data_IF_370981274174
#
_entry.id   IF_370981274174
#
_cell.length_a   1.000
_cell.length_b   1.000
_cell.length_c   1.000
_cell.angle_alpha   90.00
_cell.angle_beta   90.00
_cell.angle_gamma   90.00
#
_symmetry.space_group_name_H-M   'P 1'
#
loop_
_entity.id
_entity.type
_entity.pdbx_description
1 polymer ?
#
# COMPACT_ATOMS: atom_id res chain seq x y z
N UNK A 1 -14.77 -43.85 4.54
CA UNK A 1 -13.77 -44.08 3.53
C UNK A 1 -13.58 -43.21 2.48
N UNK A 2 -12.76 -42.39 2.59
CA UNK A 2 -12.13 -41.06 1.91
C UNK A 2 -12.27 -40.04 1.73
N UNK A 3 -12.37 -38.78 2.67
CA UNK A 3 -12.67 -37.68 2.02
C UNK A 3 -11.28 -36.64 1.55
N UNK A 4 -11.59 -36.54 0.55
CA UNK A 4 -10.35 -35.80 -0.65
C UNK A 4 -9.46 -34.63 0.39
N UNK A 5 -8.14 -34.80 0.74
CA UNK A 5 -7.70 -34.01 1.27
C UNK A 5 -6.81 -33.37 0.35
N UNK A 6 -6.52 -32.20 0.00
CA UNK A 6 -5.19 -31.10 -1.01
C UNK A 6 -4.62 -31.89 -1.71
N UNK A 7 -4.78 -31.09 -2.99
CA UNK A 7 -4.04 -30.64 -3.98
C UNK A 7 -3.01 -30.35 -3.60
N UNK A 8 -1.88 -30.20 -2.76
CA UNK A 8 -0.65 -30.00 -2.94
C UNK A 8 0.26 -29.81 -4.53
N UNK A 9 0.11 -28.72 -5.36
CA UNK A 9 0.63 -28.43 -6.37
C UNK A 9 2.01 -28.41 -5.82
N UNK A 10 2.88 -29.63 -6.10
CA UNK A 10 4.02 -30.01 -6.08
C UNK A 10 5.31 -29.17 -7.15
N UNK A 11 5.79 -28.18 -6.11
CA UNK A 11 6.32 -27.33 -7.01
C UNK A 11 7.72 -27.70 -7.30
N UNK A 12 8.08 -27.46 -8.78
CA UNK A 12 8.88 -28.40 -9.53
C UNK A 12 10.17 -27.48 -9.19
N UNK A 13 10.80 -28.52 -8.38
CA UNK A 13 12.55 -28.00 -7.63
C UNK A 13 12.77 -27.14 -8.40
N UNK A 14 13.27 -27.11 -9.70
CA UNK A 14 13.51 -26.27 -10.56
C UNK A 14 13.24 -24.54 -10.38
N UNK A 15 11.94 -24.70 -10.17
CA UNK A 15 11.55 -23.13 -10.23
C UNK A 15 11.36 -22.37 -9.05
N UNK A 16 11.91 -23.36 -8.25
CA UNK A 16 12.17 -22.56 -6.77
C UNK A 16 13.51 -22.45 -6.99
N UNK A 17 14.66 -22.72 -7.42
CA UNK A 17 16.15 -22.34 -7.54
C UNK A 17 16.08 -21.05 -8.17
N UNK A 18 15.67 -20.55 -9.43
CA UNK A 18 15.59 -19.75 -10.00
C UNK A 18 15.03 -18.35 -9.16
N UNK A 19 14.30 -18.66 -8.70
CA UNK A 19 13.48 -17.30 -7.86
C UNK A 19 15.00 -17.22 -6.40
N UNK A 20 14.93 -18.13 -5.88
CA UNK A 20 15.64 -17.95 -4.47
C UNK A 20 17.14 -17.01 -5.01
N UNK A 21 17.85 -17.36 -6.23
CA UNK A 21 19.22 -16.61 -6.85
C UNK A 21 18.56 -15.35 -7.53
N UNK A 22 17.37 -14.91 -7.63
CA UNK A 22 16.72 -13.70 -8.01
C UNK A 22 16.67 -13.41 -6.70
N UNK A 23 16.14 -13.38 -5.31
CA UNK A 23 15.62 -13.03 -4.21
C UNK A 23 16.97 -12.33 -3.12
N UNK A 24 18.14 -13.57 -3.73
CA UNK A 24 19.74 -12.95 -2.92
C UNK A 24 20.05 -11.35 -2.88
N UNK A 25 19.44 -10.66 -4.09
CA UNK A 25 19.71 -8.83 -3.82
C UNK A 25 18.95 -8.87 -2.85
N UNK A 26 17.54 -9.27 -2.15
CA UNK A 26 16.86 -8.60 -1.18
C UNK A 26 16.85 -8.98 -0.12
N UNK A 27 18.01 -10.27 -0.08
CA UNK A 27 18.28 -11.21 1.43
C UNK A 27 18.48 -10.48 2.38
N UNK A 28 19.72 -9.11 1.94
CA UNK A 28 19.81 -8.02 3.12
C UNK A 28 18.98 -7.24 3.47
N UNK A 29 17.87 -7.13 3.45
CA UNK A 29 16.27 -6.58 3.75
C UNK A 29 15.84 -7.38 3.94
N UNK A 30 15.41 -8.47 3.42
CA UNK A 30 14.99 -10.01 4.20
C UNK A 30 15.07 -10.15 5.11
N UNK A 31 16.63 -10.39 5.36
CA UNK A 31 16.84 -11.39 6.38
C UNK A 31 16.90 -10.75 8.08
N UNK A 32 17.01 -9.67 8.21
CA UNK A 32 17.17 -8.63 9.36
C UNK A 32 15.65 -8.75 10.15
N UNK A 33 15.42 -9.19 11.24
CA UNK A 33 14.48 -9.24 11.89
C UNK A 33 13.50 -7.94 12.34
N UNK A 34 14.30 -7.33 12.15
CA UNK A 34 14.10 -5.46 12.54
C UNK A 34 13.20 -5.23 11.47
N UNK A 35 13.17 -5.58 10.38
CA UNK A 35 12.41 -5.06 8.69
C UNK A 35 11.70 -6.05 8.95
N UNK A 36 9.93 -5.31 8.67
CA UNK A 36 8.93 -5.62 8.66
C UNK A 36 8.48 -5.93 7.39
N UNK A 37 8.93 -4.92 6.09
CA UNK A 37 8.35 -4.48 5.12
C UNK A 37 9.49 -4.27 4.16
N UNK A 38 9.45 -4.78 2.89
CA UNK A 38 10.57 -4.57 1.69
C UNK A 38 9.67 -4.05 0.69
N UNK A 39 10.15 -2.97 0.00
CA UNK A 39 9.29 -2.59 -1.16
C UNK A 39 10.26 -1.74 -2.18
N UNK A 40 9.46 -2.03 -3.32
CA UNK A 40 10.01 -1.81 -4.31
C UNK A 40 9.18 -0.55 -5.15
N UNK A 41 8.87 0.43 -5.45
CA UNK A 41 8.18 1.57 -5.97
C UNK A 41 8.80 1.80 -7.27
N UNK A 42 9.95 1.51 -7.45
CA UNK A 42 11.13 1.99 -8.85
C UNK A 42 11.63 1.37 -8.84
N UNK A 43 12.73 1.19 -10.21
CA UNK A 43 13.78 1.04 -10.51
C UNK A 43 14.92 1.30 -10.04
N UNK A 44 15.95 0.65 -9.05
CA UNK A 44 16.97 0.77 -8.53
C UNK A 44 17.02 1.24 -6.84
N UNK A 45 15.24 1.17 -6.47
CA UNK A 45 15.05 1.56 -5.10
C UNK A 45 14.56 0.94 -4.46
N UNK A 46 15.23 0.29 -2.75
CA UNK A 46 14.77 -0.42 -2.02
C UNK A 46 14.10 0.19 -1.04
N UNK A 47 12.38 0.14 -0.38
CA UNK A 47 12.22 0.87 0.63
C UNK A 47 12.18 -0.33 1.75
N UNK A 48 12.57 0.14 3.30
CA UNK A 48 12.28 -0.99 4.20
C UNK A 48 11.12 0.11 5.29
N UNK A 49 10.28 -0.92 6.17
CA UNK A 49 9.95 -0.37 6.91
C UNK A 49 10.45 -1.08 8.15
N UNK A 50 10.53 -0.46 9.58
CA UNK A 50 11.14 -0.62 10.80
C UNK A 50 10.26 0.10 11.56
N UNK A 51 10.42 -0.46 13.26
CA UNK A 51 9.40 -0.02 14.27
C UNK A 51 10.06 2.11 13.79
N UNK A 52 11.16 1.94 13.70
CA UNK A 52 11.55 3.83 13.27
C UNK A 52 10.68 4.17 12.26
N UNK A 53 9.87 3.58 11.50
CA UNK A 53 9.32 4.09 9.97
C UNK A 53 10.33 3.59 8.75
N UNK A 54 9.83 4.44 8.01
CA UNK A 54 10.62 4.08 6.55
C UNK A 54 11.94 4.80 6.25
N UNK A 55 12.78 3.72 5.33
CA UNK A 55 14.53 3.96 4.98
C UNK A 55 14.48 3.69 3.74
N UNK A 56 14.61 4.33 2.94
CA UNK A 56 15.43 4.49 1.44
C UNK A 56 16.46 3.88 1.27
N UNK A 57 17.05 3.11 -0.12
CA UNK A 57 18.15 2.39 0.14
C UNK A 57 18.33 2.14 -1.81
N UNK A 58 19.48 2.90 -2.11
CA UNK A 58 19.60 2.78 -3.17
C UNK A 58 20.34 1.39 -3.97
N UNK A 59 19.56 0.49 -4.82
CA UNK A 59 20.06 -0.78 -5.31
C UNK A 59 20.39 -0.80 -6.69
N UNK A 60 21.52 -0.46 -7.05
CA UNK A 60 21.85 -0.04 -8.61
C UNK A 60 21.83 -1.44 -9.47
N UNK A 61 21.60 -2.93 -8.76
CA UNK A 61 21.13 -3.99 -9.60
C UNK A 61 19.70 -4.40 -9.59
N UNK A 62 19.30 -3.85 -8.98
CA UNK A 62 16.86 -3.89 -9.07
C UNK A 62 17.12 -2.44 -10.10
N UNK A 63 17.63 -3.05 -11.55
CA UNK A 63 16.92 -2.51 -12.75
C UNK A 63 15.93 -2.76 -12.93
N UNK A 64 14.81 -2.09 -14.56
CA UNK A 64 13.77 -2.32 -15.01
C UNK A 64 13.18 -3.96 -14.71
N UNK A 65 14.63 -4.21 -15.84
CA UNK A 65 14.84 -5.36 -16.69
C UNK A 65 14.87 -6.90 -15.08
N UNK A 66 15.23 -6.30 -14.22
CA UNK A 66 15.59 -7.39 -13.08
C UNK A 66 14.12 -7.37 -12.27
N UNK A 67 13.51 -6.42 -12.08
CA UNK A 67 12.11 -6.18 -11.49
C UNK A 67 10.88 -6.68 -12.23
N UNK A 68 11.13 -6.73 -13.50
CA UNK A 68 10.43 -7.60 -14.54
C UNK A 68 10.58 -8.96 -14.32
N UNK A 69 12.12 -9.30 -14.14
CA UNK A 69 12.55 -10.95 -14.34
C UNK A 69 11.67 -11.34 -12.85
N UNK A 70 12.11 -10.78 -11.94
CA UNK A 70 11.86 -11.20 -10.57
C UNK A 70 9.98 -10.83 -10.15
N UNK A 71 9.61 -10.25 -11.12
CA UNK A 71 7.55 -10.21 -10.83
C UNK A 71 7.16 -11.43 -11.77
N UNK A 72 7.91 -12.07 -13.05
CA UNK A 72 7.48 -13.24 -13.65
C UNK A 72 8.37 -14.53 -13.10
N UNK A 73 9.09 -14.43 -12.15
CA UNK A 73 9.76 -15.80 -11.55
C UNK A 73 8.38 -15.82 -10.68
N UNK A 74 8.13 -15.29 -9.51
CA UNK A 74 7.13 -14.92 -8.53
C UNK A 74 5.65 -15.52 -9.46
N UNK A 75 5.39 -15.16 -10.74
CA UNK A 75 4.26 -15.03 -11.27
C UNK A 75 4.00 -16.73 -11.47
N UNK A 76 5.19 -17.34 -11.95
CA UNK A 76 5.20 -18.61 -12.35
C UNK A 76 5.39 -19.81 -11.29
N UNK A 77 6.35 -19.42 -10.21
CA UNK A 77 6.20 -20.06 -8.84
C UNK A 77 4.98 -19.81 -8.04
N UNK A 78 4.08 -19.16 -8.38
CA UNK A 78 2.48 -18.75 -7.50
C UNK A 78 1.44 -19.70 -8.76
N UNK A 79 2.26 -20.04 -10.17
CA UNK A 79 1.01 -20.10 -10.52
C UNK A 79 0.15 -19.78 -11.12
N UNK A 80 0.84 -18.37 -11.21
CA UNK A 80 -0.21 -17.30 -11.73
C UNK A 80 -0.07 -16.14 -12.84
N UNK A 81 -0.69 -15.51 -13.57
CA UNK A 81 -0.68 -14.73 -14.41
C UNK A 81 0.11 -13.36 -14.22
N UNK A 82 0.98 -13.04 -14.88
CA UNK A 82 1.18 -11.47 -14.84
C UNK A 82 1.99 -11.11 -15.87
N UNK A 83 0.93 -10.01 -16.56
CA UNK A 83 1.08 -9.57 -18.08
C UNK A 83 0.48 -8.55 -18.05
N UNK A 84 0.41 -7.69 -18.83
CA UNK A 84 -0.21 -6.44 -19.42
C UNK A 84 -1.89 -6.58 -18.79
N UNK A 85 -2.56 -7.86 -18.98
CA UNK A 85 -3.74 -8.19 -18.97
C UNK A 85 -4.85 -8.46 -17.62
N UNK A 86 -3.27 -8.88 -17.05
CA UNK A 86 -3.32 -9.42 -15.56
C UNK A 86 -2.17 -8.93 -14.65
N UNK A 87 -2.34 -7.40 -14.67
CA UNK A 87 -1.22 -6.65 -14.20
C UNK A 87 -0.97 -6.49 -12.47
N UNK A 88 -1.98 -7.19 -11.89
CA UNK A 88 -1.67 -7.49 -10.51
C UNK A 88 -1.52 -8.75 -9.63
N UNK A 89 -0.40 -9.18 -8.65
CA UNK A 89 -0.26 -10.32 -8.36
C UNK A 89 -0.45 -10.44 -7.11
N UNK A 90 -1.00 -11.28 -6.57
CA UNK A 90 -0.84 -11.77 -4.86
C UNK A 90 -0.35 -12.64 -4.89
N UNK A 91 0.49 -13.22 -3.70
CA UNK A 91 1.39 -14.59 -3.96
C UNK A 91 1.88 -14.39 -2.40
N UNK A 92 2.28 -15.77 -2.30
CA UNK A 92 3.13 -16.19 -1.56
C UNK A 92 5.27 -16.68 -1.82
N UNK A 93 6.04 -15.89 -0.63
CA UNK A 93 7.48 -16.19 -1.44
C UNK A 93 7.27 -17.68 -0.85
N UNK A 94 8.47 -18.82 -0.83
CA UNK A 94 9.14 -19.73 -0.94
C UNK A 94 9.26 -20.19 0.71
N UNK A 95 9.71 -18.80 1.34
CA UNK A 95 9.75 -18.92 2.87
C UNK A 95 8.82 -18.03 3.58
N UNK A 96 7.84 -17.76 3.08
CA UNK A 96 6.31 -17.46 3.84
C UNK A 96 6.19 -16.25 3.95
N UNK A 97 7.27 -15.19 3.12
CA UNK A 97 6.57 -13.88 3.01
C UNK A 97 5.61 -13.62 1.88
N UNK A 98 4.43 -12.56 2.16
CA UNK A 98 3.33 -12.50 1.16
C UNK A 98 3.98 -11.16 -0.10
N UNK A 99 3.70 -11.37 -0.68
CA UNK A 99 3.89 -10.27 -1.66
C UNK A 99 2.79 -9.67 -2.96
N UNK A 100 2.75 -8.48 -2.94
CA UNK A 100 1.88 -7.92 -3.40
C UNK A 100 3.28 -7.24 -4.80
N UNK A 101 2.03 -7.63 -6.21
CA UNK A 101 3.09 -6.72 -7.28
C UNK A 101 2.17 -6.20 -8.03
N UNK A 102 2.17 -4.79 -8.95
CA UNK A 102 1.26 -4.53 -9.63
C UNK A 102 2.51 -3.74 -10.91
N UNK A 103 2.21 -3.95 -11.96
CA UNK A 103 2.64 -3.67 -13.34
C UNK A 103 1.82 -2.99 -13.96
N UNK A 104 3.08 -2.49 -15.11
CA UNK A 104 1.72 -1.93 -16.03
C UNK A 104 0.93 -2.20 -17.19
N UNK A 105 -0.59 -2.08 -17.48
CA UNK A 105 -1.20 -0.80 -17.23
C UNK A 105 -1.40 0.03 -16.14
N UNK A 106 -1.58 -0.67 -14.78
CA UNK A 106 -2.24 -0.04 -13.88
C UNK A 106 -1.07 0.52 -12.62
N UNK A 107 0.40 0.38 -13.51
CA UNK A 107 1.55 1.31 -12.65
C UNK A 107 1.97 2.50 -13.81
N UNK A 108 2.97 3.44 -13.46
CA UNK A 108 3.46 4.50 -14.61
C UNK A 108 4.54 3.61 -15.36
N UNK A 109 4.44 3.88 -16.67
CA UNK A 109 5.32 3.16 -17.47
C UNK A 109 6.68 3.19 -17.17
N UNK A 110 7.34 1.95 -16.94
CA UNK A 110 8.55 1.87 -16.48
C UNK A 110 8.87 1.76 -14.75
N UNK A 111 7.81 1.98 -13.98
CA UNK A 111 7.78 1.37 -12.90
C UNK A 111 7.19 -0.29 -12.61
N UNK A 112 7.61 -0.77 -11.24
CA UNK A 112 6.92 -1.93 -11.01
C UNK A 112 6.92 -1.52 -9.58
N UNK A 113 5.77 -1.89 -8.83
CA UNK A 113 5.57 -2.06 -7.65
C UNK A 113 5.87 -3.72 -6.77
N UNK A 114 6.41 -3.31 -6.20
CA UNK A 114 6.65 -5.06 -5.68
C UNK A 114 6.50 -4.52 -4.03
N UNK A 115 5.29 -4.98 -2.86
CA UNK A 115 5.70 -5.15 -2.03
C UNK A 115 5.44 -6.69 -0.97
N UNK A 116 6.52 -6.62 -0.27
CA UNK A 116 7.24 -8.09 0.36
C UNK A 116 6.68 -7.78 2.01
N UNK A 117 6.04 -8.52 2.34
CA UNK A 117 5.55 -8.46 4.08
C UNK A 117 6.25 -9.73 4.40
N UNK A 118 6.87 -9.61 5.20
CA UNK A 118 7.66 -10.27 6.39
C UNK A 118 6.53 -11.44 7.53
N UNK A 119 6.46 -12.48 7.42
CA UNK A 119 5.83 -13.14 8.74
C UNK A 119 6.16 -12.55 10.01
N UNK A 120 5.22 -12.48 10.56
CA UNK A 120 5.70 -12.50 12.30
C UNK A 120 6.00 -13.50 12.72
N UNK A 121 7.38 -13.79 13.09
CA UNK A 121 8.15 -14.52 13.82
C UNK A 121 7.49 -14.54 15.32
N UNK A 122 7.32 -13.42 16.01
CA UNK A 122 6.97 -12.88 17.59
C UNK A 122 5.52 -13.15 17.58
N UNK A 123 5.57 -14.38 18.56
CA UNK A 123 4.37 -14.64 19.10
C UNK A 123 4.31 -14.11 20.79
N UNK A 124 3.94 -12.87 21.09
CA UNK A 124 4.35 -12.33 22.15
C UNK A 124 2.95 -13.42 23.27
N UNK A 125 3.42 -14.01 24.45
CA UNK A 125 2.65 -14.06 25.70
C UNK A 125 1.66 -13.16 25.99
N UNK A 126 0.48 -13.04 26.51
CA UNK A 126 -0.12 -11.94 26.99
C UNK A 126 0.78 -11.17 28.39
N UNK A 127 1.33 -12.37 29.50
CA UNK A 127 2.47 -11.45 30.57
C UNK A 127 3.52 -10.71 29.75
N UNK A 128 3.50 -10.96 28.18
CA UNK A 128 5.06 -10.15 27.93
C UNK A 128 4.76 -9.29 27.24
N UNK A 129 3.30 -8.75 26.79
CA UNK A 129 2.84 -7.77 26.56
C UNK A 129 2.23 -7.13 27.45
N UNK A 130 2.28 -7.11 28.95
CA UNK A 130 1.96 -6.85 30.01
C UNK A 130 2.90 -6.54 30.24
N UNK A 131 4.12 -6.73 30.72
CA UNK A 131 5.39 -6.50 30.97
C UNK A 131 6.34 -5.45 30.01
N UNK A 132 5.81 -5.39 28.96
CA UNK A 132 6.14 -4.31 27.85
C UNK A 132 5.05 -3.12 27.82
N UNK A 133 4.11 -3.28 29.13
CA UNK A 133 3.36 -2.38 28.90
C UNK A 133 2.13 -1.46 28.08
N UNK A 134 1.79 -2.86 26.96
CA UNK A 134 0.99 -2.33 26.44
C UNK A 134 -0.36 -2.32 26.70
N UNK A 135 -0.62 -2.54 27.91
CA UNK A 135 -2.06 -2.41 28.71
C UNK A 135 -1.97 -1.40 29.89
N UNK A 136 -0.60 -0.92 29.59
CA UNK A 136 -0.67 0.81 30.22
C UNK A 136 -1.39 1.86 29.69
N UNK A 137 -1.41 1.68 28.63
CA UNK A 137 -2.24 3.13 27.60
C UNK A 137 -4.01 2.80 27.73
N UNK A 138 -4.23 2.13 28.40
CA UNK A 138 -5.47 2.09 28.19
C UNK A 138 -6.26 3.52 28.32
N UNK A 139 -7.44 4.00 27.53
CA UNK A 139 -7.84 5.14 26.79
C UNK A 139 -9.41 4.56 27.35
N UNK A 140 -9.59 5.22 28.74
CA UNK A 140 -11.05 4.83 28.78
C UNK A 140 -12.07 5.82 27.87
N UNK A 141 -12.92 5.12 27.14
CA UNK A 141 -13.69 5.97 26.18
C UNK A 141 -14.93 6.51 27.38
N UNK A 142 -14.58 7.13 27.81
CA UNK A 142 -15.65 8.23 28.53
C UNK A 142 -16.64 8.73 27.59
N UNK A 143 -17.15 8.63 26.70
CA UNK A 143 -17.68 9.71 26.19
C UNK A 143 -17.51 11.36 25.64
N UNK A 144 -16.28 11.70 26.22
CA UNK A 144 -16.04 12.58 26.60
C UNK A 144 -15.07 12.89 25.29
N UNK A 145 -15.34 13.94 24.42
CA UNK A 145 -15.15 14.23 23.06
C UNK A 145 -13.24 14.15 23.48
N UNK A 146 -12.41 13.16 22.58
CA UNK A 146 -11.52 13.19 22.29
C UNK A 146 -10.40 14.56 22.49
N UNK A 147 -9.97 15.37 23.22
CA UNK A 147 -9.38 16.71 23.64
C UNK A 147 -8.56 16.97 21.90
N UNK A 148 -8.14 16.29 20.98
CA UNK A 148 -7.83 16.38 19.71
C UNK A 148 -8.80 16.89 18.73
N UNK A 149 -10.31 15.94 19.23
CA UNK A 149 -11.79 16.32 18.88
C UNK A 149 -12.39 17.77 18.87
N UNK A 150 -11.56 18.20 20.11
CA UNK A 150 -11.93 19.25 20.83
C UNK A 150 -11.12 20.56 19.95
N UNK A 151 -10.26 20.61 19.71
CA UNK A 151 -8.86 21.01 19.37
C UNK A 151 -9.59 21.53 17.71
N UNK A 152 -9.90 20.32 17.27
CA UNK A 152 -10.40 20.38 15.39
C UNK A 152 -11.81 21.40 15.53
N UNK A 153 -13.15 21.15 16.59
CA UNK A 153 -13.78 21.84 16.51
C UNK A 153 -14.00 23.60 17.03
N UNK A 154 -13.07 23.71 17.51
CA UNK A 154 -12.72 25.14 18.10
C UNK A 154 -12.18 25.79 16.73
N UNK A 155 -11.50 25.32 15.96
CA UNK A 155 -10.50 25.56 14.94
C UNK A 155 -11.93 25.82 13.04
N UNK A 156 -12.84 25.09 13.38
CA UNK A 156 -13.85 25.08 12.95
C UNK A 156 -14.92 26.14 13.40
N UNK A 157 -14.89 26.76 14.77
CA UNK A 157 -16.28 27.39 15.20
C UNK A 157 -15.23 28.55 15.13
N UNK A 158 -13.95 28.72 15.02
CA UNK A 158 -13.22 30.37 14.97
C UNK A 158 -13.23 30.90 13.00
N UNK A 159 -13.60 29.45 12.38
CA UNK A 159 -13.29 30.26 10.83
C UNK A 159 -12.12 29.79 10.47
N UNK A 160 -11.20 28.87 11.16
CA UNK A 160 -9.85 28.66 10.79
C UNK A 160 -9.68 27.75 9.90
N UNK A 161 -10.65 27.68 8.71
CA UNK A 161 -10.37 26.00 7.88
C UNK A 161 -8.90 25.75 7.52
N UNK A 162 -7.81 26.66 7.34
CA UNK A 162 -6.77 25.97 7.46
C UNK A 162 -6.04 25.18 7.99
N UNK A 163 -6.12 26.08 9.15
CA UNK A 163 -5.93 24.72 10.40
C UNK A 163 -6.46 24.15 11.07
N UNK A 164 -7.64 23.96 10.95
CA UNK A 164 -8.37 22.64 10.90
C UNK A 164 -8.07 21.49 10.14
N UNK A 165 -7.96 21.83 8.85
CA UNK A 165 -7.61 21.02 7.78
C UNK A 165 -6.07 20.51 8.43
N UNK A 166 -5.21 21.23 8.37
CA UNK A 166 -3.30 20.83 8.70
C UNK A 166 -3.65 20.30 9.76
N UNK A 167 -4.42 20.26 11.03
CA UNK A 167 -4.70 19.40 12.13
C UNK A 167 -4.90 18.12 11.88
N UNK A 168 -6.01 18.02 11.07
CA UNK A 168 -7.01 16.76 11.15
C UNK A 168 -6.09 16.02 10.17
N UNK A 169 -5.20 16.36 8.75
CA UNK A 169 -4.19 15.99 8.59
C UNK A 169 -3.40 15.17 8.77
N UNK A 170 -2.57 15.72 10.02
CA UNK A 170 -1.64 15.26 11.15
C UNK A 170 -2.21 14.19 11.89
N UNK A 171 -3.23 14.36 12.61
CA UNK A 171 -4.26 13.72 13.07
C UNK A 171 -4.99 12.15 12.54
N UNK A 172 -4.41 12.06 11.47
CA UNK A 172 -4.69 11.07 10.23
C UNK A 172 -6.33 11.00 10.15
N UNK A 173 -7.39 12.22 10.12
CA UNK A 173 -8.99 11.83 10.17
C UNK A 173 -8.91 11.49 8.39
N UNK A 174 -10.10 10.90 7.74
CA UNK A 174 -10.49 10.65 6.89
C UNK A 174 -11.35 11.73 6.04
N UNK A 175 -10.95 12.37 5.18
CA UNK A 175 -11.03 13.79 4.65
C UNK A 175 -11.55 13.31 3.50
N UNK A 176 -13.54 13.76 2.88
CA UNK A 176 -13.76 13.47 1.80
C UNK A 176 -14.06 14.73 1.20
N UNK A 177 -13.47 15.36 -0.13
CA UNK A 177 -13.42 16.37 -0.36
C UNK A 177 -14.52 16.27 -1.62
N UNK A 178 -16.11 17.18 -1.42
CA UNK A 178 -16.64 17.07 -2.59
C UNK A 178 -17.44 18.36 -3.15
N UNK A 179 -17.89 18.43 -4.38
CA UNK A 179 -18.42 19.63 -5.32
C UNK A 179 -18.09 19.24 -6.14
N UNK A 180 -19.37 19.84 -7.11
CA UNK A 180 -19.38 20.08 -8.58
C UNK A 180 -18.32 19.97 -9.29
N UNK A 181 -18.46 18.86 -10.89
CA UNK A 181 -17.47 18.86 -11.32
C UNK A 181 -16.81 20.18 -12.30
N UNK A 182 -15.60 19.84 -12.23
CA UNK A 182 -14.96 21.51 -12.63
C UNK A 182 -14.93 22.66 -11.45
N UNK A 183 -14.98 22.07 -10.32
CA UNK A 183 -14.96 22.91 -8.78
C UNK A 183 -13.70 23.06 -8.48
N UNK A 184 -12.21 22.63 -8.79
CA UNK A 184 -11.21 22.49 -8.64
C UNK A 184 -10.93 21.76 -7.37
N UNK A 185 -11.40 20.49 -7.43
CA UNK A 185 -11.48 19.31 -5.94
C UNK A 185 -10.12 18.87 -6.36
N UNK A 186 -9.69 18.73 -7.38
CA UNK A 186 -8.10 17.86 -7.63
C UNK A 186 -7.42 18.90 -7.27
N UNK A 187 -7.40 20.28 -7.35
CA UNK A 187 -6.06 20.98 -7.18
C UNK A 187 -6.55 20.89 -5.60
N UNK A 188 -7.84 21.18 -4.70
CA UNK A 188 -8.01 21.29 -3.43
C UNK A 188 -7.12 20.30 -3.03
N UNK A 189 -7.54 19.01 -3.48
CA UNK A 189 -6.41 17.79 -3.24
C UNK A 189 -5.05 17.29 -3.19
N UNK A 190 -4.53 18.74 -3.95
CA UNK A 190 -3.21 18.57 -4.17
C UNK A 190 -2.52 19.14 -3.21
N UNK A 191 -3.17 20.69 -2.96
CA UNK A 191 -3.11 21.20 -1.76
C UNK A 191 -2.75 20.49 -0.05
N UNK A 192 -4.14 19.50 -0.03
CA UNK A 192 -4.11 19.25 1.23
C UNK A 192 -2.77 17.98 1.30
N UNK A 193 -2.46 17.41 -0.02
CA UNK A 193 -1.29 16.84 0.00
C UNK A 193 0.16 16.95 0.78
N UNK A 194 -0.08 17.83 0.09
CA UNK A 194 1.56 19.02 0.48
C UNK A 194 1.47 19.26 2.39
N UNK A 195 0.78 18.92 2.46
CA UNK A 195 0.40 18.82 3.93
C UNK A 195 0.76 17.87 4.77
N UNK A 196 1.08 16.48 4.27
CA UNK A 196 1.26 15.02 4.82
C UNK A 196 2.46 15.15 4.74
N UNK A 197 3.23 14.59 5.58
CA UNK A 197 4.48 14.11 6.18
C UNK A 197 4.86 13.34 5.42
N UNK A 198 6.39 13.84 4.56
CA UNK A 198 7.10 13.14 3.57
C UNK A 198 7.51 11.45 3.80
N UNK A 199 7.10 11.14 5.16
CA UNK A 199 7.66 10.21 5.91
C UNK A 199 6.64 8.91 5.55
N UNK A 200 5.34 9.31 5.32
CA UNK A 200 4.71 8.30 5.14
C UNK A 200 4.13 7.84 3.71
N UNK A 201 4.14 7.06 3.23
CA UNK A 201 3.64 5.77 2.04
C UNK A 201 2.39 6.24 1.68
N UNK A 202 2.51 6.63 0.30
CA UNK A 202 0.87 6.84 -0.12
C UNK A 202 1.02 6.28 -1.36
N UNK A 203 -0.60 5.71 -1.55
CA UNK A 203 -0.69 5.18 -2.86
C UNK A 203 -2.31 6.23 -3.06
N UNK A 204 -1.82 6.67 -5.16
CA UNK A 204 -3.56 7.09 -5.40
C UNK A 204 -3.85 5.63 -6.17
N UNK A 205 -5.11 6.05 -6.31
CA UNK A 205 -5.91 4.85 -7.08
C UNK A 205 -6.68 6.25 -8.28
N UNK A 206 -6.27 6.21 -9.69
CA UNK A 206 -7.23 7.10 -10.59
C UNK A 206 -7.15 6.41 -11.89
N UNK A 207 -7.76 7.39 -12.69
CA UNK A 207 -7.99 6.89 -14.16
C UNK A 207 -6.94 7.70 -14.99
N UNK A 208 -6.54 9.14 -14.48
CA UNK A 208 -5.56 10.07 -14.82
C UNK A 208 -4.55 10.44 -13.88
N UNK A 209 -3.45 10.44 -14.41
CA UNK A 209 -2.37 11.03 -13.62
C UNK A 209 -2.53 12.55 -12.89
N UNK A 210 -3.15 12.77 -12.31
CA UNK A 210 -3.37 14.24 -11.89
C UNK A 210 -2.64 15.01 -10.36
N UNK A 211 -2.92 13.75 -9.56
CA UNK A 211 -2.11 14.32 -8.34
C UNK A 211 -0.53 14.07 -8.20
N UNK A 212 -0.05 13.42 -9.18
CA UNK A 212 1.33 13.55 -9.83
C UNK A 212 2.20 13.44 -8.01
N UNK A 213 1.54 12.58 -7.05
CA UNK A 213 2.50 12.12 -5.79
C UNK A 213 4.29 11.78 -5.82
N UNK A 214 4.36 11.45 -6.61
CA UNK A 214 6.24 11.27 -7.00
C UNK A 214 7.08 13.02 -7.31
N UNK A 215 6.41 13.80 -7.41
CA UNK A 215 6.67 15.03 -7.53
C UNK A 215 6.68 15.83 -5.77
N UNK A 216 6.44 15.27 -4.83
CA UNK A 216 5.84 15.65 -3.53
C UNK A 216 6.66 14.66 -2.49
N UNK A 217 6.27 13.25 -2.42
CA UNK A 217 6.82 12.37 -1.14
C UNK A 217 7.82 11.50 -2.51
N UNK A 218 8.66 10.55 -1.82
CA UNK A 218 9.81 9.49 -2.40
C UNK A 218 8.84 7.69 -2.09
N UNK A 219 8.31 8.16 -1.55
CA UNK A 219 7.79 6.56 -0.76
C UNK A 219 6.22 6.43 -1.34
N UNK A 220 5.68 6.52 -2.65
CA UNK A 220 4.68 6.64 -3.70
C UNK A 220 4.21 5.85 -4.74
N UNK A 221 3.11 4.99 -4.77
CA UNK A 221 2.84 4.16 -5.49
C UNK A 221 1.51 4.92 -6.16
N UNK A 222 1.69 5.19 -7.72
CA UNK A 222 0.63 5.73 -8.60
C UNK A 222 -0.32 4.46 -9.17
N UNK A 223 -1.35 4.06 -8.85
CA UNK A 223 -1.91 3.01 -9.53
C UNK A 223 -3.47 3.49 -10.33
N UNK A 224 -3.45 3.01 -11.58
CA UNK A 224 -4.13 3.57 -12.80
C UNK A 224 -5.84 2.38 -12.86
N UNK A 225 -7.18 2.60 -13.22
CA UNK A 225 -7.66 1.91 -13.58
C UNK A 225 -8.32 2.54 -15.07
N UNK A 226 -8.51 1.53 -16.13
CA UNK A 226 -8.97 2.47 -17.25
C UNK A 226 -10.71 2.35 -17.10
N UNK A 227 -11.06 3.57 -17.22
CA UNK A 227 -12.86 3.49 -17.79
C UNK A 227 -13.17 3.47 -19.03
N UNK A 228 -14.22 2.39 -18.76
CA UNK A 228 -15.19 1.83 -19.93
C UNK A 228 -14.45 1.11 -20.98
N UNK A 229 -13.62 -0.03 -20.10
CA UNK A 229 -12.85 -1.64 -20.99
C UNK A 229 -12.07 -1.22 -22.44
N UNK A 230 -11.40 0.17 -22.35
CA UNK A 230 -10.87 0.15 -23.58
C UNK A 230 -9.35 0.33 -22.97
N UNK A 231 -9.32 -0.48 -21.79
CA UNK A 231 -8.12 -0.42 -21.51
C UNK A 231 -7.59 -1.60 -21.62
N UNK A 232 -6.02 -2.29 -22.06
CA UNK A 232 -5.39 -3.62 -22.21
C UNK A 232 -6.19 -4.81 -20.91
N UNK A 233 -6.03 -3.94 -19.87
CA UNK A 233 -6.86 -4.23 -18.98
C UNK A 233 -7.85 -4.09 -18.34
N UNK A 234 -8.77 -4.96 -18.18
CA UNK A 234 -10.40 -4.44 -17.06
C UNK A 234 -9.95 -4.41 -15.82
N UNK A 235 -9.29 -3.60 -15.17
CA UNK A 235 -9.00 -3.49 -13.41
C UNK A 235 -10.29 -2.47 -12.86
N UNK A 236 -10.92 -2.43 -12.52
CA UNK A 236 -11.43 -1.86 -11.96
C UNK A 236 -10.90 -0.94 -10.73
N UNK A 237 -11.62 -0.24 -10.06
CA UNK A 237 -11.18 1.19 -8.88
C UNK A 237 -11.12 -0.05 -8.01
N UNK A 238 -12.34 -0.79 -7.59
CA UNK A 238 -11.97 -1.42 -6.27
C UNK A 238 -11.02 -3.01 -6.65
N UNK A 239 -10.84 -3.08 -7.50
CA UNK A 239 -9.73 -4.22 -7.49
C UNK A 239 -7.95 -3.85 -7.20
N UNK A 240 -7.83 -2.14 -7.72
CA UNK A 240 -6.89 -1.54 -7.20
C UNK A 240 -7.61 -0.91 -5.68
N UNK A 241 -8.11 -0.91 -4.86
CA UNK A 241 -7.91 -0.59 -3.42
C UNK A 241 -7.87 -1.73 -2.76
N UNK A 242 -8.13 -3.07 -3.05
CA UNK A 242 -8.03 -4.15 -2.64
C UNK A 242 -6.74 -4.80 -2.84
N UNK A 243 -5.67 -4.31 -3.88
CA UNK A 243 -4.49 -4.43 -4.25
C UNK A 243 -3.87 -3.94 -3.00
N UNK A 244 -4.36 -2.58 -2.78
CA UNK A 244 -3.52 -1.59 -2.41
C UNK A 244 -3.56 -1.17 -0.94
N UNK A 245 -4.26 -2.27 -0.12
CA UNK A 245 -4.44 -2.68 1.35
C UNK A 245 -3.46 -3.72 1.65
N UNK A 246 -2.66 -4.43 0.41
CA UNK A 246 -1.82 -5.51 0.67
C UNK A 246 -0.47 -4.97 0.33
N UNK A 247 -0.08 -3.34 -0.12
CA UNK A 247 1.06 -2.63 -0.62
C UNK A 247 0.98 -1.93 0.83
N UNK A 248 0.57 -2.30 2.57
CA UNK A 248 1.17 -1.79 3.26
C UNK A 248 0.95 0.06 3.49
N UNK A 249 -0.25 0.79 2.74
CA UNK A 249 -0.12 1.96 2.43
C UNK A 249 0.03 2.73 4.18
N UNK A 250 0.49 3.86 4.18
CA UNK A 250 0.38 4.60 5.13
C UNK A 250 -0.94 5.66 5.02
N UNK A 251 -1.19 6.16 3.89
CA UNK A 251 -2.17 6.96 3.47
C UNK A 251 -2.96 5.87 1.76
N UNK A 252 -4.11 6.08 1.33
CA UNK A 252 -4.70 5.96 0.19
C UNK A 252 -5.66 7.00 -0.14
N UNK A 253 -5.25 7.72 -1.17
CA UNK A 253 -5.79 8.85 -1.64
C UNK A 253 -6.67 8.15 -3.28
N UNK A 254 -7.73 8.54 -3.36
CA UNK A 254 -8.63 7.72 -4.30
C UNK A 254 -9.05 9.50 -4.57
N UNK A 255 -8.37 9.81 -6.32
CA UNK A 255 -8.98 11.02 -6.87
C UNK A 255 -10.20 11.36 -6.64
N UNK A 256 -11.00 10.49 -7.46
CA UNK A 256 -12.29 10.32 -7.63
C UNK A 256 -13.16 8.99 -7.25
N UNK A 257 -14.14 9.27 -5.98
CA UNK A 257 -14.91 8.45 -5.92
C UNK A 257 -15.76 8.38 -6.83
N UNK A 258 -16.39 6.98 -7.58
CA UNK A 258 -17.04 6.81 -8.60
C UNK A 258 -18.32 6.76 -8.04
N UNK A 259 -19.43 7.00 -8.88
CA UNK A 259 -20.28 7.51 -8.32
C UNK A 259 -21.71 5.61 -8.24
N UNK A 260 -20.34 5.02 -7.87
CA UNK A 260 -20.98 3.72 -7.64
C UNK A 260 -20.98 2.67 -6.62
N UNK A 261 -21.04 1.33 -6.60
CA UNK A 261 -20.36 0.32 -5.76
C UNK A 261 -19.20 0.63 -4.89
N UNK A 262 -18.09 1.51 -5.49
CA UNK A 262 -16.92 1.46 -5.02
C UNK A 262 -16.65 2.28 -3.81
N UNK A 263 -17.88 3.29 -3.40
CA UNK A 263 -18.23 4.12 -2.60
C UNK A 263 -18.47 3.22 -1.19
N UNK A 264 -19.33 2.31 -0.80
CA UNK A 264 -19.58 1.27 -0.49
C UNK A 264 -17.88 0.30 0.20
N UNK A 265 -17.83 -0.21 -1.18
CA UNK A 265 -15.89 -0.65 -1.09
C UNK A 265 -14.85 0.54 0.68
N UNK A 266 -14.90 1.69 -0.24
CA UNK A 266 -13.85 2.83 0.35
C UNK A 266 -14.40 3.26 1.87
N UNK A 267 -15.51 2.72 1.93
CA UNK A 267 -16.02 3.03 3.50
C UNK A 267 -16.05 1.89 4.46
N UNK A 268 -16.03 0.64 3.91
CA UNK A 268 -15.64 -0.74 4.81
C UNK A 268 -14.35 -1.02 4.74
N UNK A 269 -13.84 -0.29 4.19
CA UNK A 269 -11.67 -0.68 4.07
C UNK A 269 -11.44 0.44 5.06
N UNK A 270 -12.50 2.06 5.13
CA UNK A 270 -11.78 2.71 5.89
C UNK A 270 -11.74 2.22 7.46
N UNK A 271 -12.91 0.97 7.80
CA UNK A 271 -12.83 0.42 9.18
C UNK A 271 -12.38 -0.51 8.83
N UNK A 272 -10.97 -0.95 8.69
CA UNK A 272 -10.78 -2.84 8.54
C UNK A 272 -9.06 -2.14 8.88
#
# INVERSE_FOLDING_TARGET
>A
MSLNLANEVAIEPNRAVALYEHLNVLNIYLYPPQITEVVINQPLQVLTERESGWKQHKVKSLTLEYCQRLSKLIATYSGQKLDAVHPILSATLPDGERVQIAIPPVTQVGKISITIRKPSKSVFTLDEYQRQGYFSQQSHVDGSQNETDAQLLAFKQDGNIAAFLKLAIKLRKNIIVSGATGSGKTTFLRSLLQQVPDSERLITIENVDELQLYNTHSNTVSLFYSAGNHGVANITQKQLLEASLRMKPGRVFVAELIRGDEAFYFLRNINS
#
